data_IF_160866914720
#
_entry.id   IF_160866914720
#
_cell.length_a   1.000
_cell.length_b   1.000
_cell.length_c   1.000
_cell.angle_alpha   90.00
_cell.angle_beta   90.00
_cell.angle_gamma   90.00
#
_symmetry.space_group_name_H-M   'P 1'
#
loop_
_entity.id
_entity.type
_entity.pdbx_description
1 polymer ?
#
# COMPACT_ATOMS: atom_id res chain seq x y z
N UNK A 1 -15.82 25.80 8.13
CA UNK A 1 -14.67 27.22 8.51
C UNK A 1 -12.91 27.54 8.70
N UNK A 2 -12.41 28.27 8.86
CA UNK A 2 -10.90 28.24 8.72
C UNK A 2 -10.46 28.13 10.04
N UNK A 3 -9.29 26.95 9.69
CA UNK A 3 -8.10 26.35 10.63
C UNK A 3 -7.39 27.87 10.78
N UNK A 4 -6.97 28.16 11.73
CA UNK A 4 -6.34 29.20 12.17
C UNK A 4 -4.91 28.60 13.17
N UNK A 5 -3.97 28.79 13.09
CA UNK A 5 -2.75 28.67 14.05
C UNK A 5 -2.89 29.62 15.00
N UNK A 6 -1.83 30.35 16.26
CA UNK A 6 -1.78 30.93 16.77
C UNK A 6 -1.85 32.35 16.84
N UNK A 7 -1.00 32.69 15.25
CA UNK A 7 -0.85 33.99 14.35
C UNK A 7 -1.79 34.42 13.84
N UNK A 8 -3.14 33.89 14.11
CA UNK A 8 -4.32 33.87 13.19
C UNK A 8 -3.82 33.90 11.83
N UNK A 9 -3.17 33.02 11.30
CA UNK A 9 -2.64 32.43 10.02
C UNK A 9 -3.82 31.43 9.98
N UNK A 10 -4.48 31.56 8.59
CA UNK A 10 -4.93 30.49 7.94
C UNK A 10 -3.93 29.02 7.62
N UNK A 11 -4.29 28.16 8.41
CA UNK A 11 -3.23 26.73 7.84
C UNK A 11 -4.68 25.59 7.36
N UNK A 12 -5.50 25.82 7.12
CA UNK A 12 -6.80 24.88 6.74
C UNK A 12 -8.02 25.30 6.60
N UNK A 13 -8.60 24.39 5.95
CA UNK A 13 -10.64 24.94 5.96
C UNK A 13 -10.75 23.24 6.18
N UNK A 14 -11.72 23.43 7.11
CA UNK A 14 -12.43 22.57 8.34
C UNK A 14 -13.43 21.75 7.28
N UNK A 15 -13.12 20.88 6.83
CA UNK A 15 -13.89 19.91 5.61
C UNK A 15 -14.97 18.89 6.17
N UNK A 16 -14.92 18.10 7.33
CA UNK A 16 -15.27 16.88 8.12
C UNK A 16 -14.99 16.69 9.17
N UNK A 17 -15.70 15.90 9.45
CA UNK A 17 -15.79 15.01 10.88
C UNK A 17 -16.07 13.49 10.76
N UNK A 18 -15.24 12.88 11.28
CA UNK A 18 -15.49 11.16 11.88
C UNK A 18 -16.43 11.04 12.73
N UNK A 19 -17.74 10.51 12.62
CA UNK A 19 -18.67 10.21 13.40
C UNK A 19 -19.28 9.54 12.52
N UNK A 20 -19.91 8.57 14.50
CA UNK A 20 -21.19 7.68 13.83
C UNK A 20 -22.51 8.03 13.97
N UNK A 21 -22.78 9.31 15.27
CA UNK A 21 -23.81 9.50 15.82
C UNK A 21 -24.33 11.33 15.34
N UNK A 22 -24.08 11.49 14.60
CA UNK A 22 -23.67 13.16 13.56
C UNK A 22 -23.26 13.97 15.18
N UNK A 23 -21.80 13.86 16.25
CA UNK A 23 -21.47 14.44 17.38
C UNK A 23 -19.92 14.21 16.83
N UNK A 24 -19.19 14.94 17.34
CA UNK A 24 -17.59 15.38 16.96
C UNK A 24 -17.01 13.92 18.24
N UNK A 25 -16.85 13.31 17.53
CA UNK A 25 -16.27 11.67 18.23
C UNK A 25 -14.15 11.73 18.21
N UNK A 26 -13.92 13.18 18.46
CA UNK A 26 -12.22 12.99 18.83
C UNK A 26 -11.61 13.43 16.89
N UNK A 27 -12.56 13.18 15.86
CA UNK A 27 -11.43 12.98 14.94
C UNK A 27 -12.10 14.17 14.01
N UNK A 28 -11.48 15.38 13.49
CA UNK A 28 -11.44 16.45 12.60
C UNK A 28 -10.54 16.51 11.41
N UNK A 29 -10.70 16.39 9.90
CA UNK A 29 -10.22 16.46 8.99
C UNK A 29 -10.58 18.20 8.40
N UNK A 30 -9.21 18.62 7.88
CA UNK A 30 -9.11 19.77 7.37
C UNK A 30 -8.00 19.92 6.14
N UNK A 31 -8.19 20.42 5.09
CA UNK A 31 -7.69 20.43 3.78
C UNK A 31 -6.98 21.67 3.84
N UNK A 32 -5.84 21.34 4.22
CA UNK A 32 -4.67 22.33 4.12
C UNK A 32 -4.72 23.47 3.20
N UNK A 33 -4.49 24.56 3.37
CA UNK A 33 -4.69 25.61 2.64
C UNK A 33 -3.48 26.07 1.03
N UNK A 34 -2.68 25.63 1.15
CA UNK A 34 -1.37 25.46 0.20
C UNK A 34 -2.70 25.20 -1.21
N UNK A 35 -3.30 23.79 -0.53
CA UNK A 35 -3.98 22.76 -1.33
C UNK A 35 -5.02 23.75 -1.91
N UNK A 36 -5.87 24.17 -0.68
CA UNK A 36 -7.08 24.57 -1.55
C UNK A 36 -6.90 26.00 -1.90
N UNK A 37 -5.52 26.60 -1.56
CA UNK A 37 -5.46 27.83 -2.35
C UNK A 37 -4.71 27.73 -3.92
N UNK A 38 -4.52 26.36 -4.46
CA UNK A 38 -3.67 25.96 -6.07
C UNK A 38 -5.50 25.85 -6.19
N UNK A 39 -6.05 24.82 -5.46
CA UNK A 39 -7.82 24.35 -6.28
C UNK A 39 -8.27 25.58 -6.62
N UNK A 40 -8.32 27.08 -5.85
CA UNK A 40 -8.82 28.17 -5.74
C UNK A 40 -8.66 28.81 -7.04
N UNK A 41 -7.19 28.73 -7.24
CA UNK A 41 -6.61 29.63 -8.36
C UNK A 41 -7.19 29.17 -9.82
N UNK A 42 -6.59 27.98 -9.96
CA UNK A 42 -7.08 27.10 -11.07
C UNK A 42 -8.37 27.31 -11.47
N UNK A 43 -9.70 27.50 -10.39
CA UNK A 43 -11.18 27.58 -10.68
C UNK A 43 -11.09 29.16 -11.08
N UNK A 44 -10.47 30.11 -10.77
CA UNK A 44 -10.47 31.42 -10.73
C UNK A 44 -10.31 31.23 -12.13
N UNK A 45 -8.58 31.00 -12.70
CA UNK A 45 -7.89 30.65 -14.02
C UNK A 45 -8.48 30.26 -15.02
N UNK A 46 -9.56 28.94 -14.75
CA UNK A 46 -10.06 28.06 -15.90
C UNK A 46 -11.22 27.41 -15.58
N UNK A 47 -12.02 28.20 -14.67
CA UNK A 47 -13.16 27.06 -14.00
C UNK A 47 -13.39 26.02 -14.27
N UNK A 48 -12.39 25.01 -13.68
CA UNK A 48 -12.32 23.85 -13.49
C UNK A 48 -11.02 23.12 -12.74
N UNK A 49 -10.84 22.69 -11.87
CA UNK A 49 -9.91 21.83 -11.81
C UNK A 49 -9.25 20.75 -12.67
N UNK A 50 -7.74 21.57 -12.65
CA UNK A 50 -7.17 20.25 -13.16
C UNK A 50 -6.05 19.88 -12.44
N UNK A 51 -6.65 18.70 -12.32
CA UNK A 51 -5.36 17.79 -11.06
C UNK A 51 -4.33 16.80 -11.78
N UNK A 52 -3.09 17.36 -11.69
CA UNK A 52 -2.08 16.67 -11.88
C UNK A 52 -2.29 15.06 -11.55
N UNK A 53 -1.73 13.63 -12.23
CA UNK A 53 -1.87 12.67 -12.10
C UNK A 53 -1.07 11.47 -12.61
N UNK A 54 -0.35 10.77 -11.33
CA UNK A 54 1.16 10.25 -11.47
C UNK A 54 0.40 8.65 -12.32
N UNK A 55 -0.39 7.92 -11.54
CA UNK A 55 -0.87 6.78 -11.53
C UNK A 55 -0.31 5.79 -10.85
N UNK A 56 0.01 6.10 -9.62
CA UNK A 56 0.55 5.27 -8.16
C UNK A 56 -0.62 4.62 -7.15
N UNK A 57 -0.20 3.81 -6.67
CA UNK A 57 -0.59 3.48 -5.26
C UNK A 57 0.57 3.03 -4.35
N UNK A 58 0.41 3.66 -3.52
CA UNK A 58 1.59 3.87 -2.22
C UNK A 58 1.35 3.70 -0.64
N UNK A 59 2.33 2.93 -0.07
CA UNK A 59 2.59 2.64 0.90
C UNK A 59 3.51 3.57 1.94
N UNK A 60 3.32 3.97 3.07
CA UNK A 60 4.17 3.93 4.04
C UNK A 60 5.41 2.79 4.71
N UNK A 61 6.50 3.30 4.27
CA UNK A 61 7.78 2.34 4.28
C UNK A 61 7.67 2.30 6.07
N UNK A 62 7.79 0.81 6.45
CA UNK A 62 7.78 0.56 8.11
C UNK A 62 9.10 0.13 7.79
N UNK A 63 9.59 0.20 9.06
CA UNK A 63 10.80 -0.18 9.98
C UNK A 63 11.60 -1.63 9.18
N UNK A 64 10.20 -2.58 9.27
CA UNK A 64 10.63 -3.91 8.40
C UNK A 64 11.00 -3.91 7.42
N UNK A 65 10.07 -3.41 6.29
CA UNK A 65 10.41 -2.95 4.84
C UNK A 65 11.16 -1.95 4.59
N UNK A 66 11.82 -1.16 5.22
CA UNK A 66 13.33 -0.37 4.99
C UNK A 66 14.14 -1.80 5.03
N UNK A 67 14.18 -2.42 6.27
CA UNK A 67 15.35 -3.23 6.59
C UNK A 67 15.19 -4.73 5.17
N UNK A 68 13.75 -5.25 5.17
CA UNK A 68 13.86 -6.11 3.80
C UNK A 68 13.76 -5.23 2.48
N UNK A 69 13.73 -4.37 2.02
CA UNK A 69 14.71 -3.76 0.73
C UNK A 69 15.56 -3.18 0.86
N UNK A 70 16.46 -3.38 2.57
CA UNK A 70 17.87 -2.56 2.09
C UNK A 70 18.16 -1.01 2.15
N UNK A 71 17.02 -0.24 2.78
CA UNK A 71 17.30 0.44 2.96
C UNK A 71 17.78 1.60 4.18
N UNK A 72 18.17 2.35 4.28
CA UNK A 72 19.35 2.78 5.46
C UNK A 72 18.22 3.37 6.68
N UNK A 73 16.75 4.20 6.55
CA UNK A 73 16.24 5.09 7.01
C UNK A 73 14.89 4.50 6.37
N UNK A 74 13.35 4.10 7.43
CA UNK A 74 11.90 4.13 7.08
C UNK A 74 11.33 5.12 6.70
N UNK A 75 11.74 5.76 5.70
CA UNK A 75 11.25 7.15 4.97
C UNK A 75 11.25 6.73 3.61
N UNK A 76 10.27 7.61 3.08
CA UNK A 76 9.33 7.54 1.72
C UNK A 76 8.58 6.68 1.50
N UNK A 77 7.77 6.46 -0.05
CA UNK A 77 6.84 6.55 -0.17
C UNK A 77 6.81 4.95 -1.02
N UNK A 78 6.78 3.70 -0.91
CA UNK A 78 6.65 2.59 -1.36
C UNK A 78 5.41 2.07 -2.43
N UNK A 79 5.83 2.28 -3.52
CA UNK A 79 5.13 2.02 -4.86
C UNK A 79 4.87 0.47 -4.76
N UNK A 80 2.96 0.40 -4.52
CA UNK A 80 2.55 -1.14 -4.60
C UNK A 80 2.21 -1.41 -5.44
N UNK A 81 1.42 -0.36 -6.17
CA UNK A 81 0.56 -0.98 -7.59
C UNK A 81 0.61 0.66 -8.81
N UNK A 82 1.10 0.18 -10.03
CA UNK A 82 0.80 1.02 -10.49
C UNK A 82 -0.08 0.99 -12.08
N UNK A 83 -1.01 1.57 -12.09
CA UNK A 83 -2.22 1.77 -12.65
C UNK A 83 -1.55 1.60 -14.18
N UNK A 84 -2.61 1.31 -14.97
CA UNK A 84 -2.07 0.67 -16.53
C UNK A 84 -2.16 2.08 -17.24
N UNK A 85 -1.49 2.27 -18.57
CA UNK A 85 -1.54 3.83 -19.21
C UNK A 85 -1.33 5.05 -18.51
N UNK A 86 -0.74 4.40 -17.14
CA UNK A 86 -0.26 6.01 -16.52
C UNK A 86 1.05 6.43 -16.35
N UNK A 87 0.97 7.80 -16.53
CA UNK A 87 2.56 8.54 -15.93
C UNK A 87 3.61 7.92 -15.82
N UNK A 88 3.07 6.89 -14.37
CA UNK A 88 4.25 6.17 -13.82
C UNK A 88 4.99 5.17 -14.70
N UNK A 89 3.74 4.58 -15.18
CA UNK A 89 4.08 2.92 -16.21
C UNK A 89 4.67 3.47 -17.03
N UNK A 90 4.42 4.48 -18.08
CA UNK A 90 5.47 5.19 -19.10
C UNK A 90 6.82 5.90 -18.63
N UNK A 91 7.13 6.13 -17.33
CA UNK A 91 8.47 6.66 -17.10
C UNK A 91 9.33 5.51 -16.39
N UNK A 92 8.47 4.05 -16.72
CA UNK A 92 9.12 3.07 -15.91
C UNK A 92 9.35 2.86 -14.68
N UNK A 93 8.53 3.41 -14.18
CA UNK A 93 8.56 2.86 -12.17
C UNK A 93 8.08 1.50 -12.39
N UNK A 94 8.21 0.86 -10.95
CA UNK A 94 8.00 -0.49 -11.10
C UNK A 94 7.61 -0.64 -9.66
N UNK A 95 6.24 -1.66 -9.56
CA UNK A 95 6.00 -2.31 -8.26
C UNK A 95 7.34 -2.06 -7.25
N UNK A 96 7.47 -2.04 -5.79
CA UNK A 96 8.60 -1.91 -4.78
C UNK A 96 9.80 -0.78 -5.05
N UNK A 97 9.55 0.39 -6.22
CA UNK A 97 10.51 1.29 -6.10
C UNK A 97 9.72 1.99 -4.97
N UNK A 98 11.05 2.65 -4.21
CA UNK A 98 10.62 3.48 -2.76
C UNK A 98 10.87 4.66 -3.55
N UNK A 99 9.88 5.88 -3.77
CA UNK A 99 9.82 6.87 -4.07
C UNK A 99 10.95 8.11 -3.15
N UNK A 100 11.81 8.43 -3.30
CA UNK A 100 12.86 8.92 -1.95
C UNK A 100 12.72 10.81 -1.77
N UNK A 101 12.69 11.17 -3.37
CA UNK A 101 12.57 12.23 -3.87
C UNK A 101 12.05 13.20 -4.75
N UNK A 102 11.28 14.02 -5.23
CA UNK A 102 10.59 14.48 -6.18
C UNK A 102 11.32 15.63 -6.56
N UNK A 103 11.76 16.04 -7.75
CA UNK A 103 12.34 17.82 -7.90
C UNK A 103 13.37 18.36 -6.98
N UNK A 104 14.11 17.35 -6.34
CA UNK A 104 15.18 17.37 -5.60
C UNK A 104 14.66 17.56 -4.11
N UNK A 105 13.56 17.73 -3.74
CA UNK A 105 12.41 17.94 -2.47
C UNK A 105 12.27 16.42 -1.79
N UNK A 106 12.91 16.41 -0.58
CA UNK A 106 12.61 15.07 0.05
C UNK A 106 11.29 14.33 0.04
N UNK A 107 10.68 13.09 0.08
CA UNK A 107 9.46 12.64 0.28
C UNK A 107 9.77 11.37 1.61
N UNK A 108 9.00 11.57 2.84
CA UNK A 108 9.15 10.68 3.52
C UNK A 108 8.26 10.24 3.97
N UNK A 109 6.83 10.69 3.09
CA UNK A 109 5.63 9.88 3.17
C UNK A 109 5.16 9.75 2.15
N UNK A 110 3.88 9.14 1.58
CA UNK A 110 3.05 8.70 0.30
C UNK A 110 1.98 9.70 0.56
N UNK A 111 1.75 11.09 1.47
CA UNK A 111 1.03 12.20 1.51
C UNK A 111 2.34 13.25 1.02
N UNK A 112 3.52 13.09 1.20
CA UNK A 112 4.27 14.11 0.21
C UNK A 112 4.10 13.88 -0.62
N UNK A 113 3.97 12.79 -1.41
CA UNK A 113 4.31 13.15 -2.90
C UNK A 113 3.17 13.49 -3.35
N UNK A 114 1.90 12.46 -2.73
CA UNK A 114 0.60 13.37 -2.85
C UNK A 114 0.44 14.79 -2.81
N UNK A 115 0.48 15.83 -1.88
CA UNK A 115 0.85 17.47 -1.72
C UNK A 115 1.51 17.74 -2.65
N UNK A 116 2.49 17.27 -2.90
CA UNK A 116 3.33 17.90 -4.01
C UNK A 116 3.02 17.32 -5.80
N UNK A 117 2.47 16.54 -5.76
CA UNK A 117 2.11 16.41 -6.86
C UNK A 117 0.45 17.20 -7.71
N UNK A 118 -0.22 17.05 -6.15
CA UNK A 118 -1.39 18.05 -6.14
C UNK A 118 -1.55 19.62 -6.53
N UNK A 119 -0.28 19.73 -6.30
CA UNK A 119 0.42 21.32 -6.59
C UNK A 119 0.86 21.41 -8.39
N UNK A 120 0.59 20.46 -9.36
CA UNK A 120 1.31 20.15 -10.21
C UNK A 120 0.47 20.47 -11.10
N UNK A 121 0.45 20.97 -12.79
CA UNK A 121 -0.57 20.81 -13.44
C UNK A 121 -0.06 19.58 -14.82
N UNK A 122 -1.09 18.92 -15.13
CA UNK A 122 -1.14 17.97 -16.10
C UNK A 122 -0.15 18.66 -17.17
N UNK A 123 1.02 17.84 -18.03
CA UNK A 123 1.99 18.24 -18.73
C UNK A 123 3.39 18.86 -18.53
N UNK A 124 3.39 19.06 -16.74
CA UNK A 124 4.47 19.57 -16.33
C UNK A 124 5.07 18.15 -15.84
N UNK A 125 6.84 17.90 -16.15
CA UNK A 125 7.51 17.11 -16.13
C UNK A 125 8.17 17.47 -14.68
N UNK A 126 8.35 15.89 -13.91
CA UNK A 126 9.09 16.02 -12.55
C UNK A 126 9.80 14.91 -12.70
N UNK A 127 11.27 15.38 -11.69
CA UNK A 127 12.40 14.39 -11.39
C UNK A 127 11.93 13.51 -10.49
N UNK A 128 11.70 11.86 -10.10
CA UNK A 128 11.80 10.89 -9.35
C UNK A 128 12.86 10.41 -9.09
N UNK A 129 13.49 10.55 -7.46
CA UNK A 129 14.70 9.85 -7.07
C UNK A 129 14.16 8.59 -6.73
N UNK A 130 13.94 7.58 -7.00
CA UNK A 130 13.83 5.90 -6.65
C UNK A 130 15.21 5.19 -6.49
N UNK A 131 14.38 4.70 -5.52
CA UNK A 131 15.17 3.48 -4.43
C UNK A 131 14.85 2.05 -4.99
N UNK A 132 15.63 1.66 -5.68
CA UNK A 132 15.18 -0.11 -5.86
C UNK A 132 16.27 -0.98 -6.44
N UNK A 133 15.96 -1.96 -5.74
CA UNK A 133 17.30 -3.08 -5.43
C UNK A 133 18.73 -2.78 -5.12
N UNK A 134 18.38 -2.10 -3.94
CA UNK A 134 19.85 -1.35 -3.68
C UNK A 134 19.93 0.03 -4.22
N UNK A 135 19.68 0.20 -5.28
CA UNK A 135 20.75 1.25 -5.67
C UNK A 135 19.06 2.63 -5.93
N UNK A 136 19.97 3.38 -6.66
CA UNK A 136 19.18 5.06 -6.16
C UNK A 136 19.19 5.41 -8.27
N UNK A 137 17.75 5.22 -8.72
CA UNK A 137 17.43 5.98 -9.98
C UNK A 137 16.84 7.65 -9.95
N UNK A 138 17.01 7.73 -11.30
CA UNK A 138 16.20 8.80 -11.09
C UNK A 138 15.16 9.18 -12.45
N UNK A 139 13.95 9.40 -12.70
CA UNK A 139 12.83 9.14 -13.39
C UNK A 139 12.25 10.23 -13.91
N UNK A 140 12.17 10.52 -15.04
CA UNK A 140 11.52 11.55 -15.62
C UNK A 140 10.24 11.39 -15.75
N UNK A 141 9.13 11.90 -14.85
CA UNK A 141 7.45 11.62 -15.41
C UNK A 141 7.08 12.71 -16.18
N UNK A 142 6.15 12.38 -16.73
CA UNK A 142 5.16 14.35 -17.38
C UNK A 142 4.01 13.76 -16.81
N UNK A 143 3.36 14.39 -16.03
CA UNK A 143 2.33 14.74 -15.34
C UNK A 143 0.94 14.45 -16.35
N UNK A 144 0.17 13.69 -15.83
CA UNK A 144 -1.19 13.85 -16.93
C UNK A 144 -2.41 14.05 -16.17
N UNK A 145 -3.32 14.78 -16.83
CA UNK A 145 -4.91 15.21 -16.00
C UNK A 145 -5.71 13.85 -15.77
N UNK A 146 -5.78 13.56 -14.54
CA UNK A 146 -6.85 12.49 -14.24
C UNK A 146 -8.34 12.68 -15.18
N UNK A 147 -8.16 11.38 -16.14
CA UNK A 147 -9.76 11.21 -16.64
C UNK A 147 -10.21 10.83 -15.36
N UNK A 148 -11.72 11.70 -15.30
CA UNK A 148 -12.39 11.31 -14.07
C UNK A 148 -12.94 10.14 -14.53
N UNK A 149 -12.68 9.23 -13.25
CA UNK A 149 -13.31 7.85 -12.86
C UNK A 149 -14.91 7.95 -12.89
N UNK A 150 -15.56 7.77 -14.30
CA UNK A 150 -16.94 7.94 -14.21
C UNK A 150 -17.20 6.59 -12.64
N UNK A 151 -17.60 7.25 -11.72
CA UNK A 151 -18.42 6.71 -10.39
C UNK A 151 -18.50 5.19 -11.09
N UNK A 152 -17.46 4.48 -10.47
CA UNK A 152 -17.58 3.06 -10.23
C UNK A 152 -18.55 2.62 -9.22
N UNK A 153 -20.42 2.34 -9.50
CA UNK A 153 -21.22 2.10 -8.86
C UNK A 153 -20.36 1.03 -7.56
N UNK A 154 -20.52 0.73 -6.41
CA UNK A 154 -20.27 0.25 -5.83
C UNK A 154 -21.36 -1.08 -5.34
N UNK A 155 -21.05 -2.03 -6.78
CA UNK A 155 -22.56 -2.89 -6.79
C UNK A 155 -21.85 -3.82 -5.64
N UNK A 156 -22.84 -3.59 -4.02
CA UNK A 156 -23.00 -4.26 -2.87
C UNK A 156 -23.03 -5.82 -3.37
N UNK A 157 -22.85 -6.55 -3.41
CA UNK A 157 -23.08 -7.86 -3.72
C UNK A 157 -22.78 -8.85 -2.32
N UNK A 158 -23.45 -8.72 -1.39
CA UNK A 158 -24.05 -10.00 -0.31
C UNK A 158 -24.08 -10.89 -1.12
N UNK A 159 -23.27 -12.12 -0.63
CA UNK A 159 -23.65 -13.72 -0.97
C UNK A 159 -23.44 -14.37 0.30
N UNK A 160 -24.79 -14.56 0.76
CA UNK A 160 -24.65 -16.21 1.53
C UNK A 160 -24.21 -17.38 1.34
N UNK A 161 -23.54 -17.96 2.24
CA UNK A 161 -23.66 -19.18 1.92
C UNK A 161 -24.12 -20.31 1.38
N UNK A 162 -23.09 -21.21 1.37
CA UNK A 162 -23.38 -22.93 0.41
C UNK A 162 -22.49 -23.90 0.70
N UNK A 163 -22.83 -24.71 1.79
CA UNK A 163 -22.04 -25.82 2.46
C UNK A 163 -21.60 -26.62 1.08
N UNK A 164 -20.41 -27.39 1.31
CA UNK A 164 -20.46 -29.47 1.10
C UNK A 164 -19.97 -29.71 -0.06
N UNK A 165 -19.07 -29.87 -0.38
CA UNK A 165 -18.42 -31.58 -0.30
C UNK A 165 -16.99 -32.03 0.40
N UNK A 166 -16.76 -32.72 0.62
CA UNK A 166 -15.46 -33.05 1.43
C UNK A 166 -14.84 -33.81 0.15
N UNK A 167 -13.52 -33.64 -0.06
CA UNK A 167 -12.87 -34.47 -0.67
C UNK A 167 -11.13 -34.61 0.01
N UNK A 168 -11.23 -35.42 0.44
CA UNK A 168 -10.09 -36.13 1.62
C UNK A 168 -8.69 -35.89 1.00
N UNK A 169 -8.14 -35.01 0.88
CA UNK A 169 -6.37 -34.85 1.69
C UNK A 169 -6.21 -33.08 2.31
N UNK A 170 -5.95 -33.59 3.55
CA UNK A 170 -5.74 -33.01 4.57
C UNK A 170 -4.69 -31.75 4.27
N UNK A 171 -5.32 -30.83 3.89
CA UNK A 171 -4.10 -29.52 3.35
C UNK A 171 -3.12 -29.61 4.33
N UNK A 172 -1.62 -29.61 4.19
CA UNK A 172 -0.73 -29.22 4.83
C UNK A 172 -0.31 -28.42 5.42
N UNK A 173 -0.89 -28.31 6.41
CA UNK A 173 -0.66 -26.84 7.68
C UNK A 173 0.54 -27.24 8.50
N UNK A 174 0.85 -25.50 8.24
CA UNK A 174 2.28 -26.03 9.23
C UNK A 174 2.02 -23.81 10.09
N UNK A 175 2.47 -24.18 11.50
CA UNK A 175 2.49 -23.10 11.93
C UNK A 175 4.09 -22.34 12.15
N UNK A 176 4.13 -21.06 12.19
CA UNK A 176 5.51 -20.57 12.46
C UNK A 176 5.23 -19.56 13.34
N UNK A 177 5.70 -20.02 14.84
CA UNK A 177 5.31 -19.67 15.99
C UNK A 177 6.27 -18.00 16.42
N UNK A 178 6.78 -17.57 15.51
CA UNK A 178 7.89 -16.45 15.74
C UNK A 178 7.26 -15.47 14.88
N UNK A 179 6.39 -16.33 13.72
CA UNK A 179 5.48 -14.95 12.80
C UNK A 179 4.09 -14.92 13.70
N UNK A 180 3.66 -16.04 14.59
CA UNK A 180 2.06 -15.87 14.97
C UNK A 180 1.23 -16.38 13.63
N UNK A 181 1.36 -16.94 12.86
CA UNK A 181 0.92 -17.63 11.94
C UNK A 181 1.09 -18.79 11.76
N UNK A 182 -0.68 -19.38 11.53
CA UNK A 182 -0.59 -20.63 10.66
C UNK A 182 -1.05 -20.89 9.50
N UNK A 183 -0.26 -21.39 8.17
CA UNK A 183 -0.58 -21.24 6.95
C UNK A 183 -0.99 -22.16 6.55
N UNK A 184 -1.66 -22.83 5.22
CA UNK A 184 -1.94 -23.91 4.61
C UNK A 184 -1.94 -24.31 3.55
N UNK A 185 -1.58 -25.10 2.65
CA UNK A 185 -1.64 -25.47 1.50
C UNK A 185 -2.85 -24.85 0.62
N UNK A 186 -3.36 -24.03 -0.04
CA UNK A 186 -4.36 -24.47 -1.15
C UNK A 186 -4.91 -25.32 -2.12
N UNK A 187 -6.12 -25.53 -2.22
CA UNK A 187 -7.08 -26.28 -2.97
C UNK A 187 -6.67 -26.10 -4.38
N UNK A 188 -7.38 -26.62 -5.23
CA UNK A 188 -7.23 -26.05 -6.56
C UNK A 188 -9.06 -25.41 -7.00
N UNK A 189 -9.39 -25.54 -5.84
CA UNK A 189 -11.00 -24.72 -5.58
C UNK A 189 -10.75 -23.34 -4.55
N UNK A 190 -9.61 -23.00 -3.87
CA UNK A 190 -9.10 -22.14 -3.20
C UNK A 190 -8.68 -21.33 -4.43
N UNK A 191 -7.71 -22.02 -5.26
CA UNK A 191 -7.09 -21.25 -5.90
C UNK A 191 -7.80 -20.45 -6.82
N UNK A 192 -9.07 -21.14 -7.66
CA UNK A 192 -9.98 -20.60 -8.24
C UNK A 192 -10.97 -19.89 -7.93
N UNK A 193 -11.50 -19.75 -6.78
CA UNK A 193 -12.32 -18.78 -5.65
C UNK A 193 -11.21 -17.39 -5.90
N UNK A 194 -10.21 -17.79 -5.55
CA UNK A 194 -9.63 -16.18 -4.96
C UNK A 194 -8.73 -15.86 -6.28
N UNK A 195 -9.14 -16.38 -7.50
CA UNK A 195 -8.30 -16.00 -8.67
C UNK A 195 -6.78 -15.94 -8.64
N UNK A 196 -6.06 -17.29 -8.06
CA UNK A 196 -4.75 -16.93 -8.26
C UNK A 196 -3.80 -18.59 -8.44
N UNK A 197 -2.76 -18.29 -9.36
CA UNK A 197 -2.11 -19.67 -9.63
C UNK A 197 -1.59 -20.00 -8.71
N UNK A 198 -0.78 -19.46 -7.83
CA UNK A 198 -0.14 -19.59 -6.53
C UNK A 198 -0.32 -19.20 -5.31
N UNK A 199 0.37 -20.04 -4.20
CA UNK A 199 0.10 -19.13 -2.94
C UNK A 199 -0.36 -20.06 -1.73
N UNK A 200 -0.28 -19.63 -0.62
CA UNK A 200 -0.39 -20.33 0.61
C UNK A 200 -1.27 -19.51 1.55
N UNK A 201 -2.38 -19.69 2.36
CA UNK A 201 -3.31 -19.08 2.62
C UNK A 201 -3.21 -18.97 4.55
N UNK A 202 -3.70 -18.18 4.68
CA UNK A 202 -3.06 -17.86 6.75
C UNK A 202 -4.60 -18.08 7.02
N UNK A 203 -4.41 -19.89 7.74
CA UNK A 203 -5.56 -20.35 8.22
C UNK A 203 -5.47 -19.35 9.93
N UNK A 204 -5.12 -19.28 10.59
CA UNK A 204 -4.87 -18.14 11.55
C UNK A 204 -3.68 -17.50 12.09
N UNK A 205 -3.99 -16.31 12.10
CA UNK A 205 -2.78 -15.41 12.58
C UNK A 205 -3.28 -14.94 13.94
N UNK A 206 -2.37 -14.94 14.90
CA UNK A 206 -2.76 -14.60 16.48
C UNK A 206 -2.45 -13.48 16.28
N UNK A 207 -3.53 -12.82 17.50
CA UNK A 207 -3.62 -11.38 17.66
C UNK A 207 -1.85 -10.79 18.35
N UNK A 208 -1.75 -9.71 17.99
CA UNK A 208 -0.51 -8.91 18.68
C UNK A 208 0.82 -9.61 18.30
N UNK A 209 0.56 -10.77 17.13
CA UNK A 209 1.77 -11.19 16.59
C UNK A 209 2.21 -10.43 15.45
N UNK A 210 3.48 -10.53 15.31
CA UNK A 210 4.34 -10.06 14.63
C UNK A 210 3.93 -9.91 12.92
N UNK A 211 3.19 -10.69 12.24
CA UNK A 211 2.46 -10.91 11.54
C UNK A 211 1.06 -10.25 11.21
N UNK A 212 0.38 -9.88 12.29
CA UNK A 212 -0.82 -9.67 12.68
C UNK A 212 -0.31 -7.97 12.51
N UNK A 213 0.56 -7.53 13.60
CA UNK A 213 1.07 -6.26 13.58
C UNK A 213 1.44 -5.59 12.19
N UNK A 214 1.78 -6.52 11.12
CA UNK A 214 2.47 -5.80 10.19
C UNK A 214 1.11 -5.96 9.18
N UNK A 215 0.08 -6.34 9.45
CA UNK A 215 -1.27 -6.02 8.45
C UNK A 215 -1.30 -7.80 7.72
N UNK A 216 -0.66 -9.04 8.21
CA UNK A 216 -1.11 -9.93 7.72
C UNK A 216 -2.06 -10.80 8.82
N UNK A 217 -2.79 -10.95 8.13
CA UNK A 217 -4.17 -11.13 9.19
C UNK A 217 -5.25 -13.05 8.73
N UNK A 218 -5.77 -13.79 9.14
CA UNK A 218 -6.40 -14.71 8.84
C UNK A 218 -7.11 -14.35 7.55
N UNK A 219 -7.08 -15.46 6.14
CA UNK A 219 -7.21 -15.43 5.16
C UNK A 219 -6.53 -14.73 4.30
N UNK A 220 -5.54 -14.28 4.73
CA UNK A 220 -5.19 -13.73 3.65
C UNK A 220 -4.19 -14.74 2.59
N UNK A 221 -3.85 -14.53 1.28
CA UNK A 221 -2.73 -15.19 0.69
C UNK A 221 -1.42 -14.28 0.53
N UNK A 222 -0.77 -15.67 0.84
CA UNK A 222 0.76 -15.24 0.57
C UNK A 222 1.03 -15.78 -0.60
N UNK A 223 1.44 -14.97 -1.56
CA UNK A 223 1.72 -15.13 -2.85
C UNK A 223 3.14 -15.42 -2.78
N UNK A 224 3.60 -14.73 -2.08
CA UNK A 224 5.42 -14.53 -2.37
C UNK A 224 6.66 -14.24 -1.10
N UNK A 225 7.57 -14.78 -0.78
CA UNK A 225 7.91 -14.20 0.09
C UNK A 225 9.70 -14.42 -0.01
N UNK A 226 10.12 -12.66 -0.20
CA UNK A 226 11.44 -12.37 -0.44
C UNK A 226 11.66 -12.98 -2.34
N UNK A 227 10.30 -12.29 -3.21
CA UNK A 227 10.89 -12.75 -4.36
C UNK A 227 10.74 -14.21 -4.79
N UNK A 228 10.54 -15.00 -3.90
CA UNK A 228 10.16 -16.56 -4.28
C UNK A 228 8.79 -16.95 -3.76
N UNK A 229 8.11 -17.52 -4.94
CA UNK A 229 6.85 -17.52 -5.18
C UNK A 229 6.25 -19.10 -4.10
N UNK A 230 5.57 -18.87 -3.31
CA UNK A 230 5.19 -19.88 -2.30
C UNK A 230 3.45 -20.77 -2.40
N UNK A 231 4.20 -22.00 -2.80
CA UNK A 231 3.32 -23.10 -3.17
C UNK A 231 2.86 -24.15 -2.10
N UNK A 232 3.93 -23.63 -1.16
CA UNK A 232 3.37 -25.27 0.08
C UNK A 232 4.11 -24.18 1.48
N UNK A 233 3.44 -24.68 2.42
CA UNK A 233 4.27 -24.14 3.58
C UNK A 233 5.38 -24.44 3.53
N UNK A 234 6.32 -25.75 3.24
CA UNK A 234 7.48 -25.84 3.32
C UNK A 234 8.23 -24.91 2.42
N UNK A 235 7.89 -24.29 1.73
CA UNK A 235 8.14 -22.98 0.96
C UNK A 235 8.60 -21.99 1.83
N UNK A 236 7.60 -21.41 2.77
CA UNK A 236 8.13 -20.48 3.54
C UNK A 236 8.65 -20.60 4.33
N UNK A 237 8.51 -22.11 5.19
CA UNK A 237 9.80 -22.70 5.77
C UNK A 237 11.25 -22.57 5.71
N UNK A 238 11.36 -22.97 4.22
CA UNK A 238 12.75 -22.85 4.07
C UNK A 238 13.35 -21.42 3.89
N UNK A 239 12.57 -20.67 3.57
CA UNK A 239 12.41 -18.81 3.61
C UNK A 239 13.45 -18.56 4.94
N UNK A 240 12.01 -19.22 5.97
CA UNK A 240 12.19 -18.68 7.35
C UNK A 240 13.60 -19.06 8.38
N UNK A 241 13.69 -20.32 7.65
CA UNK A 241 14.91 -21.19 8.06
C UNK A 241 16.47 -20.67 8.18
N UNK A 242 16.38 -19.61 6.67
CA UNK A 242 17.69 -19.21 6.64
C UNK A 242 17.75 -17.73 6.76
N UNK A 243 17.00 -17.45 7.97
CA UNK A 243 16.81 -15.91 8.46
C UNK A 243 17.24 -15.58 9.65
N UNK A 244 17.97 -14.92 10.03
CA UNK A 244 18.61 -14.50 11.67
C UNK A 244 17.24 -13.67 12.63
N UNK A 245 17.29 -14.15 13.77
CA UNK A 245 16.61 -13.11 14.31
C UNK A 245 16.75 -11.76 14.37
N UNK A 246 15.51 -11.27 13.91
CA UNK A 246 15.78 -9.20 13.83
C UNK A 246 15.93 -9.43 12.17
N UNK A 247 16.32 -10.59 11.31
CA UNK A 247 15.86 -10.07 9.58
C UNK A 247 14.94 -9.73 9.22
N UNK A 248 14.28 -9.10 8.34
CA UNK A 248 12.81 -8.74 7.52
C UNK A 248 12.60 -9.61 6.46
N UNK A 249 11.47 -10.22 6.32
CA UNK A 249 11.09 -11.01 4.98
C UNK A 249 9.99 -9.89 4.44
N UNK A 250 9.64 -9.77 3.06
CA UNK A 250 8.86 -9.07 2.08
C UNK A 250 7.90 -10.10 1.80
N UNK A 251 6.98 -9.97 2.04
CA UNK A 251 5.53 -10.59 1.19
C UNK A 251 4.64 -9.99 0.41
N UNK A 252 4.34 -10.64 -0.84
CA UNK A 252 3.83 -10.66 -1.51
C UNK A 252 2.49 -11.32 -1.02
N UNK A 253 0.86 -10.69 -1.00
CA UNK A 253 0.20 -10.69 0.19
C UNK A 253 -0.91 -10.49 -1.04
N UNK A 254 -2.29 -11.26 -1.23
CA UNK A 254 -3.58 -10.84 -1.60
C UNK A 254 -4.19 -10.77 -0.29
N UNK A 255 -5.50 -9.26 -0.35
CA UNK A 255 -5.73 -9.72 0.29
C UNK A 255 -7.72 -9.27 -0.02
N UNK A 256 -8.60 -9.15 0.30
CA UNK A 256 -9.94 -8.39 -0.20
C UNK A 256 -9.85 -7.42 -1.00
N UNK A 257 -9.08 -6.38 -0.76
CA UNK A 257 -8.67 -4.75 -0.99
C UNK A 257 -7.53 -5.18 -2.16
N UNK A 258 -7.44 -5.96 -2.39
CA UNK A 258 -5.87 -6.23 -3.73
C UNK A 258 -4.95 -6.68 -3.20
N UNK A 259 -3.70 -6.77 -3.60
CA UNK A 259 -2.67 -7.34 -3.54
C UNK A 259 -1.31 -6.01 -3.22
N UNK A 260 -0.82 -6.69 -2.00
CA UNK A 260 0.12 -5.30 -1.39
C UNK A 260 1.47 -5.99 -0.93
N UNK A 261 1.95 -5.01 -0.43
CA UNK A 261 3.77 -5.56 0.23
C UNK A 261 3.58 -5.48 1.75
N UNK A 262 4.00 -6.66 2.64
CA UNK A 262 4.17 -6.72 3.71
C UNK A 262 5.43 -7.10 3.99
N UNK A 263 6.01 -6.13 5.22
CA UNK A 263 7.33 -6.99 5.86
C UNK A 263 7.11 -6.93 7.43
N UNK A 264 7.54 -8.54 7.64
CA UNK A 264 7.65 -9.42 9.06
C UNK A 264 8.55 -9.18 9.53
N UNK A 265 9.10 -8.95 11.00
CA UNK A 265 10.51 -8.96 11.30
C UNK A 265 10.29 -9.82 12.02
N UNK A 266 11.69 -11.30 11.92
CA UNK A 266 11.66 -12.45 12.60
C UNK A 266 11.83 -11.97 14.27
N UNK A 267 11.30 -12.06 15.00
CA UNK A 267 11.71 -11.40 16.31
C UNK A 267 12.99 -11.68 17.26
N UNK A 268 13.62 -10.73 17.97
CA UNK A 268 14.72 -11.45 18.42
C UNK A 268 14.33 -11.78 20.24
N UNK A 269 14.67 -13.15 20.03
CA UNK A 269 14.27 -13.37 21.37
C UNK A 269 14.66 -12.82 22.72
#
# INVERSE_FOLDING_TARGET
>A
GPLVNLKGEVVGINSAIATTNARYQGYGFAIPINLAKAVAEDIIKGGKVRRAYVGLQMYQVSPAMAKALGLDKPEGALVQKIEDNSPAESAGLKEKDIILAIDGKEMKTPSDVQTFIARKHPGEEVMFKIFRDGKTFDKKVTLQQRKDAVAVKDDGQDDQSGGGSQDETSPQSMTFENLGITVQQMTSQDKKKNSVDDGIIVSESKPYGEAFNNGITTGNILLEADKQILNSPKDLKKIIDKRKPGDAILFRVKRSDGIGFFAVQIPKD
#
